data_IF_912737801811
#
_entry.id   IF_912737801811
#
_cell.length_a   1.000
_cell.length_b   1.000
_cell.length_c   1.000
_cell.angle_alpha   90.00
_cell.angle_beta   90.00
_cell.angle_gamma   90.00
#
_symmetry.space_group_name_H-M   'P 1'
#
loop_
_entity.id
_entity.type
_entity.pdbx_description
1 polymer ?
#
# COMPACT_ATOMS: atom_id res chain seq x y z
N UNK A 1 -49.89 8.47 28.48
CA UNK A 1 -48.96 7.66 28.75
C UNK A 1 -48.12 8.01 27.49
N UNK A 2 -46.49 8.26 27.34
CA UNK A 2 -46.13 9.55 26.82
C UNK A 2 -45.52 9.99 25.43
N UNK A 3 -45.92 10.64 24.80
CA UNK A 3 -45.57 12.26 24.78
C UNK A 3 -43.50 11.92 24.66
N UNK A 4 -43.57 12.87 23.38
CA UNK A 4 -42.23 13.43 22.82
C UNK A 4 -42.68 14.63 22.70
N UNK A 5 -42.25 15.49 23.44
CA UNK A 5 -41.60 17.05 23.56
C UNK A 5 -40.81 17.47 22.05
N UNK A 6 -41.12 18.66 21.55
CA UNK A 6 -40.15 19.05 20.62
C UNK A 6 -39.21 19.83 21.77
N UNK A 7 -37.98 20.58 20.84
CA UNK A 7 -36.65 21.10 21.01
C UNK A 7 -36.24 22.17 20.18
N UNK A 8 -36.66 23.12 20.58
CA UNK A 8 -35.90 24.62 20.28
C UNK A 8 -34.56 24.50 20.25
N UNK A 9 -33.77 25.42 19.47
CA UNK A 9 -32.12 25.40 19.40
C UNK A 9 -31.48 25.71 18.39
N UNK A 10 -31.93 26.68 17.20
CA UNK A 10 -31.76 26.96 16.49
C UNK A 10 -31.03 28.41 16.51
N UNK A 11 -29.65 29.02 17.11
CA UNK A 11 -28.83 30.30 16.93
C UNK A 11 -27.62 30.09 16.23
N UNK A 12 -28.50 30.70 14.80
CA UNK A 12 -27.59 31.43 14.25
C UNK A 12 -26.78 32.49 14.34
N UNK A 13 -25.41 32.74 14.56
CA UNK A 13 -24.84 34.03 14.24
C UNK A 13 -23.64 33.85 13.46
N UNK A 14 -24.36 34.52 12.13
CA UNK A 14 -23.65 34.99 11.45
C UNK A 14 -22.83 36.48 11.59
N UNK A 15 -21.26 36.18 11.51
CA UNK A 15 -20.74 37.47 11.20
C UNK A 15 -19.70 37.12 9.87
N UNK A 16 -19.93 38.01 8.91
CA UNK A 16 -18.96 37.77 7.65
C UNK A 16 -18.70 39.72 8.06
N UNK A 17 -17.60 40.09 6.95
CA UNK A 17 -17.07 41.18 6.87
C UNK A 17 -15.53 40.10 6.15
N UNK A 18 -15.56 40.73 4.95
CA UNK A 18 -15.05 40.39 3.20
C UNK A 18 -13.18 41.54 3.40
N UNK A 19 -12.48 41.45 2.17
CA UNK A 19 -11.94 40.95 1.30
C UNK A 19 -10.54 41.00 1.21
N UNK A 20 -10.31 40.70 0.13
CA UNK A 20 -9.47 40.64 -1.16
C UNK A 20 -7.76 40.51 -0.86
N UNK A 21 -7.08 39.89 -1.51
CA UNK A 21 -6.43 40.62 -2.81
C UNK A 21 -5.37 39.11 -3.58
N UNK A 22 -6.03 39.11 -5.27
CA UNK A 22 -5.45 38.57 -6.32
C UNK A 22 -4.58 37.34 -6.20
N UNK A 23 -4.48 37.03 -7.55
CA UNK A 23 -3.62 36.13 -8.13
C UNK A 23 -2.75 35.03 -7.94
N UNK A 24 -2.28 34.18 -8.98
CA UNK A 24 -2.41 33.82 -10.13
C UNK A 24 -2.55 32.32 -11.18
N UNK A 25 -2.98 32.54 -12.25
CA UNK A 25 -3.32 31.06 -12.83
C UNK A 25 -2.00 30.28 -12.53
N UNK A 26 -2.48 29.02 -12.64
CA UNK A 26 -1.62 27.59 -13.65
C UNK A 26 -0.37 27.30 -13.76
N UNK A 27 0.47 26.28 -12.84
CA UNK A 27 1.09 25.24 -13.37
C UNK A 27 0.70 24.10 -12.98
N UNK A 28 0.49 23.11 -13.15
CA UNK A 28 1.08 21.56 -13.14
C UNK A 28 2.21 21.17 -13.36
N UNK A 29 2.96 21.04 -12.85
CA UNK A 29 4.16 19.93 -12.42
C UNK A 29 4.63 20.08 -11.75
N UNK A 30 5.80 18.86 -10.92
CA UNK A 30 6.06 18.15 -9.88
C UNK A 30 5.82 18.14 -8.83
N UNK A 31 5.53 16.48 -8.23
CA UNK A 31 5.35 15.88 -7.10
C UNK A 31 6.71 15.47 -6.76
N UNK A 32 7.45 16.41 -6.24
CA UNK A 32 8.81 16.09 -5.38
C UNK A 32 8.25 15.35 -3.76
N UNK A 33 7.88 14.20 -4.13
CA UNK A 33 7.67 13.03 -2.57
C UNK A 33 8.86 13.40 -1.66
N UNK A 34 8.74 13.89 -0.64
CA UNK A 34 10.07 13.79 0.22
C UNK A 34 9.24 13.09 1.34
N UNK A 35 9.27 11.94 1.11
CA UNK A 35 8.80 10.34 2.14
C UNK A 35 10.64 10.67 2.64
N UNK A 36 10.92 10.98 3.50
CA UNK A 36 12.29 11.06 4.22
C UNK A 36 13.08 9.81 4.30
N UNK A 37 13.96 9.46 3.45
CA UNK A 37 15.38 8.23 4.20
C UNK A 37 15.57 9.05 4.11
N UNK A 38 16.49 9.62 5.33
CA UNK A 38 17.86 10.17 5.88
C UNK A 38 18.74 9.03 5.68
N UNK A 39 20.06 9.45 3.95
CA UNK A 39 21.17 8.66 3.86
C UNK A 39 21.92 8.47 4.88
N UNK A 40 22.52 8.09 5.49
CA UNK A 40 23.12 7.63 5.97
C UNK A 40 24.51 7.33 5.81
N UNK A 41 25.63 8.08 5.09
CA UNK A 41 26.66 7.46 4.50
C UNK A 41 27.95 7.15 5.26
N UNK A 42 27.84 5.59 5.59
CA UNK A 42 29.05 5.15 6.15
C UNK A 42 29.86 4.84 5.73
N UNK A 43 31.31 4.86 6.17
CA UNK A 43 32.38 3.78 5.50
C UNK A 43 32.20 2.60 6.15
N UNK A 44 32.65 1.48 5.80
CA UNK A 44 33.14 -0.28 5.40
C UNK A 44 34.17 0.30 6.15
N UNK A 45 34.84 -0.33 6.74
CA UNK A 45 36.47 -0.65 7.24
C UNK A 45 37.77 -0.94 6.05
N UNK A 46 37.03 -1.25 5.32
CA UNK A 46 38.02 -0.98 3.80
C UNK A 46 37.38 0.63 2.26
N UNK A 47 36.89 1.00 3.13
CA UNK A 47 36.44 2.45 1.91
C UNK A 47 35.82 2.39 1.16
N UNK A 48 34.93 1.49 1.38
CA UNK A 48 33.75 1.70 0.39
C UNK A 48 32.33 1.97 0.83
N UNK A 49 31.47 2.91 0.37
CA UNK A 49 30.85 3.74 0.54
C UNK A 49 29.59 3.00 0.58
N UNK A 50 29.11 2.76 2.01
CA UNK A 50 27.75 1.98 2.35
C UNK A 50 26.83 2.93 2.47
N UNK A 51 25.55 3.10 1.65
CA UNK A 51 24.52 3.88 1.50
C UNK A 51 23.30 3.10 2.11
N UNK A 52 23.65 3.38 3.50
CA UNK A 52 22.49 2.81 4.73
C UNK A 52 21.45 3.67 4.80
N UNK A 53 20.23 3.36 4.56
CA UNK A 53 19.12 3.81 4.28
C UNK A 53 18.12 3.12 5.67
N UNK A 54 17.82 4.32 6.48
CA UNK A 54 16.93 4.01 7.62
C UNK A 54 15.84 4.20 7.46
N UNK A 55 14.68 2.94 7.81
CA UNK A 55 13.34 2.91 7.29
C UNK A 55 12.25 2.55 8.35
N UNK A 56 11.76 3.36 8.95
CA UNK A 56 10.32 2.65 10.26
C UNK A 56 10.04 1.56 10.04
N UNK A 57 9.83 0.22 10.48
CA UNK A 57 9.33 -1.09 10.33
C UNK A 57 7.88 -0.64 9.99
N UNK A 58 7.29 0.18 10.24
CA UNK A 58 5.95 0.37 9.12
C UNK A 58 6.12 0.08 7.42
N UNK A 59 7.28 0.92 7.22
CA UNK A 59 7.65 1.10 5.88
C UNK A 59 7.95 0.05 4.95
N UNK A 60 8.24 -0.65 5.64
CA UNK A 60 9.16 -2.21 5.51
C UNK A 60 8.01 -3.02 4.70
N UNK A 61 7.07 -3.18 6.32
CA UNK A 61 6.41 -4.79 7.02
C UNK A 61 4.44 -4.50 6.54
N UNK A 62 4.53 -3.30 7.01
CA UNK A 62 3.02 -2.75 6.85
C UNK A 62 2.80 -3.27 5.45
N UNK A 63 1.30 -4.07 4.64
CA UNK A 63 0.92 -3.31 3.41
C UNK A 63 0.07 -2.39 3.19
N UNK A 64 0.67 -1.58 2.40
CA UNK A 64 0.51 -0.32 1.81
C UNK A 64 -0.09 0.48 0.88
N UNK A 65 -0.10 -0.59 -0.23
CA UNK A 65 -0.91 -0.59 -1.34
C UNK A 65 -1.11 -2.20 -2.00
N UNK A 66 -1.93 -2.31 -3.00
CA UNK A 66 -2.16 -3.37 -4.22
C UNK A 66 -1.99 -2.57 -5.28
N UNK A 67 -1.29 -2.96 -6.09
CA UNK A 67 -0.88 -3.20 -7.57
C UNK A 67 -1.24 -3.74 -8.41
N UNK A 68 -2.33 -3.51 -8.85
CA UNK A 68 -2.82 -4.70 -10.41
C UNK A 68 -1.62 -4.76 -11.32
N UNK A 69 -1.02 -5.60 -11.69
CA UNK A 69 0.00 -5.99 -13.02
C UNK A 69 -1.30 -6.35 -14.26
N UNK A 70 -0.37 -6.02 -15.48
CA UNK A 70 -0.88 -6.28 -16.32
C UNK A 70 -1.53 -7.45 -16.83
N UNK A 71 -0.96 -8.66 -16.32
CA UNK A 71 -2.09 -9.89 -16.62
C UNK A 71 -3.12 -10.01 -15.25
N UNK A 72 -3.15 -8.84 -14.64
CA UNK A 72 -4.50 -8.62 -13.68
C UNK A 72 -4.43 -9.23 -12.41
N UNK A 73 -3.07 -9.83 -11.70
CA UNK A 73 -2.81 -10.35 -10.96
C UNK A 73 -2.11 -8.97 -10.16
N UNK A 74 -2.66 -8.93 -8.82
CA UNK A 74 -1.96 -8.43 -7.99
C UNK A 74 -0.78 -8.14 -6.77
N UNK A 75 0.22 -7.60 -6.51
CA UNK A 75 1.34 -7.12 -5.77
C UNK A 75 0.83 -6.48 -4.79
N UNK A 76 0.98 -7.00 -3.39
CA UNK A 76 0.94 -6.58 -2.08
C UNK A 76 2.15 -5.92 -1.96
N UNK A 77 2.33 -4.32 -1.81
CA UNK A 77 3.65 -3.44 -1.10
C UNK A 77 3.89 -2.73 -0.38
N UNK A 78 4.91 -2.33 0.36
CA UNK A 78 4.94 -1.59 1.43
C UNK A 78 5.31 -0.51 0.74
N UNK A 79 5.46 0.57 1.89
CA UNK A 79 5.43 2.33 1.66
C UNK A 79 6.66 2.76 0.71
N UNK A 80 7.51 1.54 0.46
CA UNK A 80 8.70 1.76 -0.82
C UNK A 80 8.03 1.21 -1.59
N UNK A 81 7.28 1.19 -2.07
CA UNK A 81 6.48 0.47 -2.96
C UNK A 81 7.44 -0.77 -3.50
N UNK A 82 8.04 -1.79 -2.70
CA UNK A 82 8.45 -2.87 -2.72
C UNK A 82 7.76 -4.21 -2.31
N UNK A 83 7.48 -5.84 -2.71
CA UNK A 83 7.04 -6.40 -2.36
C UNK A 83 7.09 -6.38 -0.87
N UNK A 84 5.93 -6.83 0.10
CA UNK A 84 5.95 -6.73 1.53
C UNK A 84 7.14 -7.88 1.72
N UNK A 85 8.14 -7.46 2.67
CA UNK A 85 9.26 -8.29 3.52
C UNK A 85 10.39 -8.58 2.27
N UNK A 86 10.33 -7.62 1.77
CA UNK A 86 11.48 -7.38 0.28
C UNK A 86 12.27 -5.87 1.05
N UNK A 87 13.32 -5.46 1.00
CA UNK A 87 14.34 -4.19 1.60
C UNK A 87 15.45 -4.07 0.67
N UNK A 88 14.85 -3.01 -0.59
CA UNK A 88 15.76 -3.03 -1.92
C UNK A 88 15.78 -1.27 -1.64
N UNK A 89 16.60 -0.77 -1.80
CA UNK A 89 16.42 0.71 -2.85
C UNK A 89 16.38 0.95 -4.44
N UNK A 90 17.03 0.01 -5.19
CA UNK A 90 16.13 -0.24 -6.22
C UNK A 90 14.81 -0.11 -6.52
N UNK A 91 14.56 0.58 -7.89
CA UNK A 91 13.27 -0.25 -8.48
C UNK A 91 13.16 -1.23 -8.89
N UNK A 92 12.19 -1.81 -8.60
CA UNK A 92 11.81 -3.46 -8.66
C UNK A 92 10.65 -3.52 -10.02
N UNK A 93 11.19 -4.53 -10.97
CA UNK A 93 10.41 -5.24 -11.62
C UNK A 93 9.30 -6.22 -11.21
N UNK A 94 8.34 -5.82 -10.42
CA UNK A 94 7.54 -6.96 -9.96
C UNK A 94 7.16 -8.74 -10.88
N UNK A 95 7.35 -8.49 -11.78
CA UNK A 95 7.32 -9.38 -12.57
C UNK A 95 8.28 -11.18 -12.06
N UNK A 96 9.32 -10.30 -11.53
CA UNK A 96 10.51 -11.13 -11.50
C UNK A 96 10.32 -11.55 -10.02
N UNK A 97 9.06 -11.08 -9.32
CA UNK A 97 9.02 -12.33 -8.00
C UNK A 97 7.58 -13.17 -7.88
N UNK A 98 8.09 -13.90 -7.30
CA UNK A 98 6.69 -14.74 -7.04
C UNK A 98 5.36 -14.46 -5.80
N UNK A 99 5.16 -13.29 -6.31
CA UNK A 99 4.70 -12.72 -4.89
C UNK A 99 3.08 -12.10 -5.60
N UNK A 100 3.16 -12.10 -6.96
CA UNK A 100 1.86 -12.31 -8.22
C UNK A 100 0.63 -12.74 -6.86
N UNK A 101 -0.42 -12.49 -6.85
CA UNK A 101 -1.36 -13.02 -6.16
C UNK A 101 -3.36 -12.55 -7.32
N UNK A 102 -4.04 -13.86 -7.32
CA UNK A 102 -5.32 -13.42 -8.12
C UNK A 102 -6.32 -13.23 -7.40
N UNK A 103 -7.38 -12.62 -6.90
CA UNK A 103 -8.31 -12.94 -6.28
C UNK A 103 -9.02 -13.67 -6.87
N UNK A 104 -9.79 -15.19 -6.45
CA UNK A 104 -10.54 -15.90 -6.98
C UNK A 104 -11.59 -15.51 -7.33
N UNK A 105 -12.50 -14.03 -7.18
CA UNK A 105 -13.21 -13.65 -7.59
C UNK A 105 -13.08 -11.90 -7.69
N UNK A 106 -13.03 -11.73 -8.63
CA UNK A 106 -13.10 -10.27 -9.52
C UNK A 106 -13.64 -9.24 -8.24
N UNK A 107 -12.72 -8.22 -7.47
CA UNK A 107 -13.26 -7.16 -6.72
C UNK A 107 -14.47 -6.56 -7.26
N UNK A 108 -15.41 -6.01 -6.69
CA UNK A 108 -16.62 -5.57 -6.97
C UNK A 108 -15.89 -3.71 -6.55
N UNK A 109 -16.14 -2.84 -7.26
CA UNK A 109 -16.34 -1.06 -7.16
C UNK A 109 -16.80 -1.35 -5.68
N UNK A 110 -17.10 -1.37 -5.12
CA UNK A 110 -17.99 -1.62 -3.78
C UNK A 110 -17.14 -1.94 -2.57
N UNK A 111 -16.42 -3.09 -3.27
CA UNK A 111 -15.18 -3.82 -2.21
C UNK A 111 -13.56 -3.03 -2.33
N UNK A 112 -13.58 -2.68 -3.76
CA UNK A 112 -12.16 -1.38 -4.21
C UNK A 112 -12.46 -0.22 -3.10
N UNK A 113 -13.56 0.32 -3.33
CA UNK A 113 -13.70 1.51 -2.58
C UNK A 113 -13.74 0.84 -1.01
N UNK A 114 -14.44 -0.06 -0.55
CA UNK A 114 -14.03 -0.21 0.45
C UNK A 114 -12.20 -1.29 1.20
N UNK A 115 -11.93 -1.17 0.86
CA UNK A 115 -10.44 -1.57 1.04
C UNK A 115 -9.64 0.19 0.73
N UNK A 116 -9.88 1.05 -0.02
CA UNK A 116 -9.09 2.07 -0.55
C UNK A 116 -9.69 3.09 1.15
N UNK A 117 -8.00 3.73 1.33
CA UNK A 117 -7.67 4.12 2.52
C UNK A 117 -9.15 5.92 1.82
N UNK A 118 -9.48 6.13 0.49
CA UNK A 118 -10.02 7.27 -0.09
C UNK A 118 -11.48 7.37 -0.35
N UNK A 119 -11.26 6.23 -0.51
CA UNK A 119 -12.83 5.10 -1.23
C UNK A 119 -12.54 5.43 -2.77
N UNK A 120 -11.86 5.15 -3.08
CA UNK A 120 -12.03 5.20 -4.63
C UNK A 120 -12.16 3.83 -5.25
N UNK A 121 -12.28 4.00 -6.54
CA UNK A 121 -13.43 2.87 -7.17
C UNK A 121 -11.91 1.96 -8.27
N UNK A 122 -10.82 2.45 -8.38
CA UNK A 122 -9.70 2.25 -8.89
C UNK A 122 -9.26 0.73 -8.36
N UNK A 123 -9.32 0.07 -9.33
CA UNK A 123 -8.33 -1.45 -9.26
C UNK A 123 -7.31 -1.32 -9.59
N UNK A 124 -6.44 -0.48 -9.99
CA UNK A 124 -5.15 -0.43 -10.30
C UNK A 124 -4.24 -0.11 -9.59
N UNK A 125 -4.42 0.48 -8.35
CA UNK A 125 -4.09 1.26 -6.93
C UNK A 125 -4.88 0.84 -5.99
N UNK A 126 -4.92 0.23 -5.45
CA UNK A 126 -5.86 -0.06 -4.05
C UNK A 126 -5.02 0.45 -2.45
N UNK A 127 -5.15 2.09 -1.99
CA UNK A 127 -4.26 1.71 -1.11
C UNK A 127 -5.06 1.94 0.23
N UNK A 128 -4.05 1.41 1.42
CA UNK A 128 -5.03 0.90 2.94
C UNK A 128 -4.72 2.22 3.43
N UNK A 129 -3.89 2.94 3.28
CA UNK A 129 -3.40 4.37 4.24
C UNK A 129 -2.76 4.99 3.02
N UNK A 130 -2.00 6.49 4.02
CA UNK A 130 -1.84 7.02 3.23
C UNK A 130 -0.19 8.29 3.94
N UNK A 131 0.25 9.11 3.36
CA UNK A 131 0.68 10.19 4.68
C UNK A 131 0.20 10.64 5.67
N UNK A 132 -1.30 11.23 4.84
CA UNK A 132 -1.93 11.96 6.57
C UNK A 132 -2.91 10.87 7.28
N UNK A 133 -3.10 10.21 6.81
CA UNK A 133 -3.48 8.86 7.53
C UNK A 133 -2.82 7.56 8.28
N UNK A 134 -1.47 7.92 8.87
CA UNK A 134 -0.36 7.21 8.86
C UNK A 134 -0.66 6.08 10.20
N UNK A 135 -0.77 4.62 9.83
CA UNK A 135 -1.26 4.13 11.16
C UNK A 135 -1.03 3.83 12.71
N UNK A 136 0.57 4.30 12.90
CA UNK A 136 0.96 5.18 14.03
C UNK A 136 0.99 6.03 14.64
N UNK A 137 0.52 7.50 13.46
CA UNK A 137 0.56 8.34 14.11
C UNK A 137 -0.97 8.63 14.79
N UNK A 138 -2.22 7.51 15.33
CA UNK A 138 -2.96 7.86 15.96
C UNK A 138 -3.67 6.42 15.76
N UNK A 139 -4.11 6.30 17.12
CA UNK A 139 -5.49 4.93 17.31
C UNK A 139 -6.82 4.61 16.28
N UNK A 140 -7.47 6.23 15.63
CA UNK A 140 -7.95 6.08 14.86
C UNK A 140 -7.70 5.23 13.60
N UNK A 141 -6.32 6.05 13.52
CA UNK A 141 -5.78 5.55 12.01
C UNK A 141 -5.25 4.09 11.98
N UNK A 142 -4.68 3.66 13.01
CA UNK A 142 -4.24 2.21 13.40
C UNK A 142 -5.61 1.63 12.98
N UNK A 143 -6.68 1.96 13.54
CA UNK A 143 -8.15 1.32 13.44
C UNK A 143 -8.59 1.19 11.95
N UNK A 144 -8.58 2.31 11.06
CA UNK A 144 -9.41 2.37 10.31
C UNK A 144 -8.46 1.30 9.15
N UNK A 145 -7.03 1.29 9.21
CA UNK A 145 -6.04 0.73 8.62
C UNK A 145 -6.84 -0.46 8.66
N UNK A 146 -6.48 -1.41 9.80
CA UNK A 146 -6.90 -2.66 10.81
C UNK A 146 -8.27 -3.10 10.23
N UNK A 147 -9.01 -2.44 9.89
CA UNK A 147 -10.17 -2.51 9.41
C UNK A 147 -9.94 -2.79 7.73
N UNK A 148 -9.68 -2.37 7.42
CA UNK A 148 -9.19 -2.42 5.63
C UNK A 148 -8.36 -3.72 5.47
N UNK A 149 -7.46 -3.89 6.18
CA UNK A 149 -6.23 -5.23 6.40
C UNK A 149 -7.38 -6.27 7.01
N UNK A 150 -8.31 -6.60 7.89
CA UNK A 150 -9.49 -7.17 8.31
C UNK A 150 -10.44 -7.46 7.44
N UNK A 151 -10.97 -6.63 6.46
CA UNK A 151 -11.32 -7.05 4.66
C UNK A 151 -10.39 -7.72 4.28
N UNK A 152 -9.46 -7.31 3.62
CA UNK A 152 -8.63 -7.55 2.40
C UNK A 152 -8.70 -9.13 3.04
N UNK A 153 -8.09 -9.65 4.12
CA UNK A 153 -7.85 -10.63 4.96
C UNK A 153 -9.09 -11.80 4.31
N UNK A 154 -10.26 -11.73 4.05
CA UNK A 154 -10.99 -12.43 3.80
C UNK A 154 -11.53 -12.93 2.74
N UNK A 155 -10.35 -12.22 1.59
CA UNK A 155 -10.39 -12.65 0.00
C UNK A 155 -10.30 -14.04 -0.03
N UNK A 156 -10.60 -14.90 -0.44
CA UNK A 156 -10.03 -16.31 -1.38
C UNK A 156 -8.67 -15.72 -2.75
N UNK A 157 -7.55 -16.17 -2.76
CA UNK A 157 -6.84 -15.85 -3.89
C UNK A 157 -6.27 -16.91 -4.33
N UNK A 158 -6.04 -17.02 -5.43
CA UNK A 158 -5.34 -17.58 -6.54
C UNK A 158 -4.00 -17.53 -6.57
N UNK A 159 -2.40 -18.11 -5.78
CA UNK A 159 -1.13 -18.12 -6.33
C UNK A 159 -0.42 -19.00 -6.82
N UNK A 160 0.73 -18.82 -7.78
CA UNK A 160 1.04 -19.55 -9.09
C UNK A 160 1.75 -20.56 -7.75
N UNK A 161 1.61 -21.46 -7.91
CA UNK A 161 2.32 -22.70 -7.10
C UNK A 161 3.50 -22.97 -7.88
N UNK A 162 4.63 -23.52 -7.91
CA UNK A 162 5.30 -23.74 -8.65
C UNK A 162 5.35 -25.48 -8.75
N UNK A 163 4.71 -25.89 -9.85
CA UNK A 163 4.65 -27.37 -10.16
C UNK A 163 5.84 -28.14 -9.95
N UNK A 164 6.27 -28.48 -8.57
CA UNK A 164 7.67 -29.36 -9.00
C UNK A 164 7.81 -30.10 -10.16
N UNK A 165 8.46 -29.88 -11.32
CA UNK A 165 9.05 -30.17 -12.06
C UNK A 165 10.23 -31.53 -11.63
N UNK A 166 9.47 -32.20 -10.18
CA UNK A 166 10.69 -33.65 -9.42
C UNK A 166 9.75 -34.70 -9.89
N UNK A 167 10.00 -34.74 -11.50
CA UNK A 167 10.12 -36.22 -11.97
C UNK A 167 10.39 -36.65 -13.65
N UNK A 168 11.37 -35.94 -13.53
CA UNK A 168 11.99 -36.18 -15.01
C UNK A 168 13.53 -36.01 -14.64
N UNK A 169 14.25 -36.75 -13.90
CA UNK A 169 15.62 -37.09 -13.89
C UNK A 169 15.74 -38.86 -13.85
N UNK A 170 15.75 -39.08 -15.14
CA UNK A 170 16.19 -40.68 -15.30
C UNK A 170 17.08 -40.57 -14.82
N UNK A 171 17.98 -41.15 -13.81
CA UNK A 171 19.57 -41.94 -13.45
C UNK A 171 19.82 -42.64 -14.78
N UNK A 172 21.05 -42.64 -15.73
CA UNK A 172 21.01 -43.84 -16.35
C UNK A 172 21.82 -44.51 -15.59
N UNK A 173 21.38 -45.76 -15.14
CA UNK A 173 22.06 -46.52 -14.21
C UNK A 173 23.41 -47.29 -14.80
N UNK A 174 24.17 -47.44 -13.84
CA UNK A 174 25.77 -47.57 -14.24
C UNK A 174 25.88 -48.60 -15.02
N UNK A 175 27.34 -49.17 -15.83
CA UNK A 175 27.48 -50.09 -16.68
C UNK A 175 27.94 -51.24 -15.40
N UNK A 176 27.43 -52.24 -15.58
CA UNK A 176 27.41 -53.86 -15.29
C UNK A 176 29.09 -53.74 -15.51
N UNK A 177 30.14 -54.40 -15.28
CA UNK A 177 31.23 -54.91 -15.55
C UNK A 177 31.12 -56.27 -15.10
#
# INVERSE_FOLDING_TARGET
>A
MPGCTESPGCHSSMTAEHPNSSSSALALVDFPHPCGAEKMTAFNGEGELVMEVQSEFRQVFLPYCLIKTADGAYVVVNRRYKPVGIVLTDWVNYDKYPVKVRFKKALSKAQIAALDYAGRTDDTRIYLYNDACVPTSSAANWRAYSDRLGRLAKYAVLHEGRADESSAESHPSPPVF
#
